data_IF_479187256213
#
_entry.id   IF_479187256213
#
_cell.length_a   1.000
_cell.length_b   1.000
_cell.length_c   1.000
_cell.angle_alpha   90.00
_cell.angle_beta   90.00
_cell.angle_gamma   90.00
#
_symmetry.space_group_name_H-M   'P 1'
#
loop_
_entity.id
_entity.type
_entity.pdbx_description
1 polymer ?
#
# COMPACT_ATOMS: atom_id res chain seq x y z
N UNK A 1 -5.51 28.85 7.72
CA UNK A 1 -5.51 27.73 7.09
C UNK A 1 -5.14 28.21 5.63
N UNK A 2 -3.89 27.23 5.84
CA UNK A 2 -3.98 27.24 4.05
C UNK A 2 -4.93 25.71 2.94
N UNK A 3 -4.95 25.84 1.72
CA UNK A 3 -6.09 24.88 1.53
C UNK A 3 -5.21 23.29 1.57
N UNK A 4 -4.57 23.64 1.77
CA UNK A 4 -3.38 22.22 2.30
C UNK A 4 -3.34 22.07 3.47
N UNK A 5 -3.65 22.94 4.40
CA UNK A 5 -3.65 22.39 5.84
C UNK A 5 -5.14 22.15 6.08
N UNK A 6 -6.21 22.39 5.45
CA UNK A 6 -7.56 21.96 5.34
C UNK A 6 -7.48 20.43 4.89
N UNK A 7 -7.25 20.20 4.01
CA UNK A 7 -6.99 18.90 3.64
C UNK A 7 -6.22 18.05 3.96
N UNK A 8 -5.23 17.80 4.92
CA UNK A 8 -4.53 17.17 5.80
C UNK A 8 -5.61 17.08 6.93
N UNK A 9 -6.05 17.72 7.69
CA UNK A 9 -6.96 17.57 8.52
C UNK A 9 -7.85 16.92 8.18
N UNK A 10 -8.72 17.09 7.29
CA UNK A 10 -9.56 16.05 6.74
C UNK A 10 -9.53 14.60 6.42
N UNK A 11 -8.21 14.37 5.85
CA UNK A 11 -7.96 13.11 5.44
C UNK A 11 -7.30 12.59 7.18
N UNK A 12 -6.65 13.41 8.44
CA UNK A 12 -6.73 12.64 9.04
C UNK A 12 -7.86 12.26 9.79
N UNK A 13 -8.72 13.31 9.95
CA UNK A 13 -10.12 12.72 10.31
C UNK A 13 -10.89 11.27 9.48
N UNK A 14 -10.43 11.34 8.33
CA UNK A 14 -11.18 10.19 8.02
C UNK A 14 -10.83 9.08 7.92
N UNK A 15 -9.32 8.96 7.88
CA UNK A 15 -8.52 7.91 8.56
C UNK A 15 -8.09 7.65 10.11
N UNK A 16 -9.00 8.15 10.54
CA UNK A 16 -9.26 8.02 12.20
C UNK A 16 -8.10 7.89 12.93
N UNK A 17 -6.78 8.77 12.15
CA UNK A 17 -5.46 9.34 12.82
C UNK A 17 -5.79 11.01 13.87
N UNK A 18 -4.84 10.28 15.11
CA UNK A 18 -4.61 11.21 15.39
C UNK A 18 -3.47 11.56 15.82
N UNK A 19 -2.88 12.79 15.63
CA UNK A 19 -1.36 13.43 15.42
C UNK A 19 -1.31 14.54 17.30
N UNK A 20 0.20 14.11 17.80
CA UNK A 20 -0.32 14.93 18.86
C UNK A 20 0.82 16.56 18.97
N UNK A 21 0.73 16.59 17.67
CA UNK A 21 0.92 18.26 17.23
C UNK A 21 1.14 18.75 15.99
N UNK A 22 -0.54 18.38 15.59
CA UNK A 22 -0.86 18.94 14.21
C UNK A 22 -0.27 19.80 13.40
N UNK A 23 0.26 21.10 13.67
CA UNK A 23 1.03 22.13 12.54
C UNK A 23 2.31 21.12 12.40
N UNK A 24 3.08 20.84 13.46
CA UNK A 24 4.31 20.50 12.93
C UNK A 24 4.28 18.92 11.73
N UNK A 25 3.65 18.46 12.10
CA UNK A 25 2.83 17.49 10.79
C UNK A 25 2.70 17.91 9.88
N UNK A 26 1.58 18.40 9.48
CA UNK A 26 1.22 19.49 8.51
C UNK A 26 2.21 20.03 7.53
N UNK A 27 3.56 20.75 8.50
CA UNK A 27 4.45 21.42 7.83
C UNK A 27 5.17 20.20 7.38
N UNK A 28 5.22 19.26 8.06
CA UNK A 28 6.18 17.78 7.37
C UNK A 28 5.94 17.47 6.33
N UNK A 29 3.97 17.03 6.30
CA UNK A 29 3.44 16.80 5.13
C UNK A 29 3.68 17.34 4.33
N UNK A 30 3.85 18.92 4.39
CA UNK A 30 3.83 19.57 2.75
C UNK A 30 5.32 19.61 2.38
N UNK A 31 6.21 19.61 3.16
CA UNK A 31 7.51 19.40 3.06
C UNK A 31 7.87 17.62 2.03
N UNK A 32 7.23 17.01 2.17
CA UNK A 32 7.09 15.70 1.62
C UNK A 32 6.33 16.10 0.72
N UNK A 33 5.89 16.38 0.41
CA UNK A 33 4.71 16.57 -0.89
C UNK A 33 5.31 17.60 -1.80
N UNK A 34 5.95 18.98 -1.38
CA UNK A 34 6.81 19.54 -2.28
C UNK A 34 7.98 18.81 -3.02
N UNK A 35 8.60 18.05 -2.22
CA UNK A 35 9.86 16.97 -2.59
C UNK A 35 9.55 15.94 -3.24
N UNK A 36 8.44 15.27 -3.43
CA UNK A 36 7.57 14.22 -4.27
C UNK A 36 7.22 15.06 -5.41
N UNK A 37 7.06 16.46 -5.70
CA UNK A 37 6.41 16.90 -7.17
C UNK A 37 7.72 17.43 -7.65
N UNK A 38 9.12 17.82 -6.65
CA UNK A 38 10.03 17.84 -7.65
C UNK A 38 11.01 16.88 -8.10
N UNK A 39 10.60 15.82 -7.71
CA UNK A 39 11.12 14.75 -7.52
C UNK A 39 10.45 14.24 -9.29
N UNK A 40 9.16 14.09 -9.21
CA UNK A 40 8.52 13.82 -10.07
C UNK A 40 8.56 14.63 -11.59
N UNK A 41 8.96 15.93 -11.30
CA UNK A 41 9.44 17.06 -12.48
C UNK A 41 10.82 16.41 -12.55
N UNK A 42 11.89 15.62 -12.35
CA UNK A 42 13.23 15.61 -12.74
C UNK A 42 13.36 14.13 -13.08
N UNK A 43 12.81 13.43 -12.58
CA UNK A 43 12.59 11.59 -12.94
C UNK A 43 11.98 11.29 -14.53
N UNK A 44 12.81 11.33 -15.52
CA UNK A 44 12.82 11.22 -16.62
C UNK A 44 11.93 9.89 -16.96
N UNK A 45 12.11 8.62 -16.43
CA UNK A 45 11.80 7.62 -16.88
C UNK A 45 11.74 6.70 -15.49
N UNK A 46 10.86 6.03 -15.20
CA UNK A 46 10.64 4.39 -14.24
C UNK A 46 9.92 3.31 -14.73
N UNK A 47 10.76 2.47 -15.21
CA UNK A 47 10.35 1.32 -15.76
C UNK A 47 9.09 0.56 -14.61
N UNK A 48 7.92 0.76 -15.78
CA UNK A 48 7.09 -0.39 -15.10
C UNK A 48 7.17 -1.72 -15.06
N UNK A 49 6.95 -1.97 -14.07
CA UNK A 49 6.79 -3.76 -13.95
C UNK A 49 4.88 -4.24 -13.96
N UNK A 50 4.62 -4.25 -15.02
CA UNK A 50 3.82 -5.17 -15.85
C UNK A 50 3.38 -6.30 -14.70
N UNK A 51 4.44 -7.48 -14.55
CA UNK A 51 5.06 -8.66 -13.59
C UNK A 51 5.54 -8.75 -13.12
N UNK A 52 5.28 -8.87 -11.54
CA UNK A 52 6.73 -9.57 -10.54
C UNK A 52 6.73 -10.43 -9.96
N UNK A 53 7.75 -10.69 -9.61
CA UNK A 53 7.90 -11.86 -8.56
C UNK A 53 6.69 -11.78 -7.01
N UNK A 54 5.97 -13.44 -6.53
CA UNK A 54 4.90 -12.98 -5.47
C UNK A 54 5.57 -14.52 -4.44
N UNK A 55 5.29 -14.54 -3.18
CA UNK A 55 5.37 -15.60 -2.67
C UNK A 55 4.33 -16.56 -3.16
N UNK A 56 4.70 -17.84 -2.99
CA UNK A 56 4.29 -19.50 -3.28
C UNK A 56 3.01 -18.68 -1.69
N UNK A 57 1.56 -19.38 -2.60
CA UNK A 57 0.53 -19.21 -1.30
C UNK A 57 0.21 -20.62 -1.08
N UNK A 58 0.26 -21.19 0.36
CA UNK A 58 -0.38 -22.36 0.88
C UNK A 58 -1.90 -22.37 1.23
N UNK A 59 -2.18 -23.00 1.56
CA UNK A 59 -3.94 -23.40 2.44
C UNK A 59 -4.24 -22.20 2.94
N UNK A 60 -5.60 -22.12 2.67
CA UNK A 60 -5.87 -20.60 2.68
C UNK A 60 -5.59 -19.40 2.65
N UNK A 61 -4.52 -19.29 1.87
CA UNK A 61 -4.01 -18.08 1.20
C UNK A 61 -2.76 -17.79 1.88
N UNK A 62 -2.09 -18.39 2.96
CA UNK A 62 -1.20 -18.03 3.77
C UNK A 62 -0.02 -18.09 2.90
N UNK A 63 0.98 -17.39 3.27
CA UNK A 63 2.50 -17.24 2.53
C UNK A 63 2.77 -18.83 2.96
N UNK A 64 2.90 -19.85 2.27
CA UNK A 64 2.88 -21.23 2.69
C UNK A 64 4.54 -21.08 3.20
N UNK A 65 5.33 -20.45 2.63
CA UNK A 65 7.15 -20.74 2.74
C UNK A 65 7.73 -19.25 2.73
N UNK A 66 8.37 -19.09 3.97
CA UNK A 66 9.08 -18.00 3.36
C UNK A 66 10.49 -17.52 2.72
N UNK A 67 10.55 -17.13 1.59
CA UNK A 67 11.30 -16.83 0.49
C UNK A 67 11.14 -17.86 -0.83
N UNK A 68 10.05 -18.64 -0.70
CA UNK A 68 10.13 -19.37 -1.74
C UNK A 68 8.62 -18.64 -2.62
N UNK A 69 8.89 -18.36 -4.00
CA UNK A 69 8.49 -17.44 -4.89
C UNK A 69 7.74 -18.71 -5.71
N UNK A 70 6.49 -18.07 -6.64
CA UNK A 70 5.40 -18.80 -7.29
C UNK A 70 6.65 -18.81 -8.76
N UNK A 71 6.26 -19.86 -8.89
CA UNK A 71 7.05 -20.08 -10.45
C UNK A 71 6.18 -19.13 -11.82
N UNK A 72 5.32 -18.69 -11.73
CA UNK A 72 4.79 -17.91 -12.44
C UNK A 72 4.89 -16.15 -11.67
N UNK A 73 5.25 -15.23 -12.47
CA UNK A 73 5.03 -14.56 -12.13
C UNK A 73 3.60 -13.50 -11.84
N UNK A 74 3.05 -12.36 -10.94
CA UNK A 74 1.75 -12.03 -10.59
C UNK A 74 1.44 -11.20 -11.91
N UNK A 75 0.60 -11.28 -13.03
CA UNK A 75 0.54 -10.24 -14.35
C UNK A 75 -0.71 -8.89 -14.32
N UNK A 76 -0.39 -7.82 -14.06
CA UNK A 76 -1.49 -6.86 -13.87
C UNK A 76 -2.11 -6.72 -15.36
N UNK A 77 -1.61 -7.22 -16.25
CA UNK A 77 -2.41 -6.72 -17.63
C UNK A 77 -3.91 -7.26 -17.33
N UNK A 78 -4.03 -8.40 -17.28
CA UNK A 78 -5.87 -9.32 -17.11
C UNK A 78 -6.52 -8.11 -16.14
N UNK A 79 -5.73 -8.19 -14.67
CA UNK A 79 -6.67 -7.00 -13.74
C UNK A 79 -6.96 -5.67 -14.36
N UNK A 80 -5.78 -5.16 -14.69
CA UNK A 80 -6.35 -3.68 -15.41
C UNK A 80 -6.63 -3.22 -16.69
N UNK A 81 -7.12 -4.79 -17.42
CA UNK A 81 -7.93 -4.83 -18.82
C UNK A 81 -6.81 -4.56 -19.97
N UNK A 82 -5.74 -4.87 -19.63
CA UNK A 82 -4.71 -4.41 -20.87
C UNK A 82 -3.83 -3.84 -20.61
N UNK A 83 -2.50 -3.75 -21.29
CA UNK A 83 -1.53 -2.58 -21.59
C UNK A 83 -1.82 -1.45 -21.99
N UNK A 84 -3.17 -0.60 -21.90
CA UNK A 84 -3.28 0.75 -22.51
C UNK A 84 -2.33 1.79 -22.42
N UNK A 85 -2.43 2.84 -22.90
CA UNK A 85 -1.79 4.39 -22.16
C UNK A 85 -2.18 4.83 -20.96
N UNK A 86 -3.40 4.98 -20.59
CA UNK A 86 -3.63 4.75 -19.50
C UNK A 86 -3.02 4.41 -18.58
N UNK A 87 -2.87 2.82 -18.40
CA UNK A 87 -2.73 2.08 -17.28
C UNK A 87 -1.03 2.15 -17.04
N UNK A 88 -0.75 2.53 -18.63
CA UNK A 88 1.00 2.56 -18.65
C UNK A 88 1.52 4.26 -17.53
N UNK A 89 1.02 5.09 -17.81
CA UNK A 89 0.88 6.21 -17.54
C UNK A 89 0.84 6.39 -16.33
N UNK A 90 -0.30 5.56 -15.49
CA UNK A 90 -0.62 5.32 -14.26
C UNK A 90 0.50 4.68 -13.24
N UNK A 91 0.74 3.87 -14.36
CA UNK A 91 1.90 2.64 -13.21
C UNK A 91 2.94 3.28 -13.17
N UNK A 92 3.34 3.82 -14.36
CA UNK A 92 4.71 5.08 -14.04
C UNK A 92 4.60 5.63 -13.10
N UNK A 93 3.44 6.58 -12.75
CA UNK A 93 3.18 7.24 -12.03
C UNK A 93 3.50 6.85 -10.53
N UNK A 94 3.26 6.14 -10.23
CA UNK A 94 2.67 5.13 -9.21
C UNK A 94 4.63 4.35 -8.54
N UNK A 95 4.57 3.93 -9.69
CA UNK A 95 6.64 3.46 -9.46
C UNK A 95 7.54 4.56 -9.78
N UNK A 96 7.24 5.79 -10.02
CA UNK A 96 7.86 6.97 -9.82
C UNK A 96 7.63 7.24 -8.22
N UNK A 97 6.70 7.24 -7.54
CA UNK A 97 6.53 7.34 -6.46
C UNK A 97 6.96 6.18 -5.16
N UNK A 98 6.99 4.92 -5.51
CA UNK A 98 7.45 4.40 -5.01
C UNK A 98 9.20 4.10 -4.73
N UNK A 99 9.53 4.75 -6.03
CA UNK A 99 11.38 4.88 -6.42
C UNK A 99 11.52 6.49 -5.08
N UNK A 100 10.83 7.06 -5.14
CA UNK A 100 11.16 7.95 -4.58
C UNK A 100 10.87 7.70 -3.12
N UNK A 101 10.19 7.03 -2.29
CA UNK A 101 9.96 6.28 -0.78
C UNK A 101 10.99 5.75 -0.70
N UNK A 102 11.52 4.99 -1.32
CA UNK A 102 12.87 3.90 -1.46
C UNK A 102 14.21 5.10 -1.32
N UNK A 103 14.27 6.00 -1.83
CA UNK A 103 15.65 6.44 -2.00
C UNK A 103 15.33 7.21 -0.55
N UNK A 104 14.03 7.91 0.01
CA UNK A 104 14.09 9.22 0.41
C UNK A 104 13.36 8.16 2.13
N UNK A 105 12.91 7.79 2.31
CA UNK A 105 12.38 7.48 3.67
C UNK A 105 12.64 6.15 4.40
N UNK A 106 13.70 5.73 4.20
CA UNK A 106 14.04 4.54 4.89
C UNK A 106 13.44 3.65 5.29
N UNK A 107 12.39 2.92 4.69
CA UNK A 107 11.56 2.16 4.83
C UNK A 107 12.14 0.72 4.09
N UNK A 108 11.89 -0.29 4.23
CA UNK A 108 12.58 -1.44 3.75
C UNK A 108 11.41 -2.01 2.85
N UNK A 109 10.18 -2.01 3.19
CA UNK A 109 9.13 -2.04 2.41
C UNK A 109 8.17 -1.09 2.17
N UNK A 110 7.47 -0.53 1.20
CA UNK A 110 6.23 0.52 0.66
C UNK A 110 5.44 -0.18 -0.77
N UNK A 111 4.15 -0.20 -0.75
CA UNK A 111 3.49 -0.65 -1.41
C UNK A 111 2.08 -0.15 -1.69
N UNK A 112 1.78 -0.10 -3.13
CA UNK A 112 0.83 0.76 -3.34
C UNK A 112 -0.26 0.08 -3.67
N UNK A 113 -1.56 0.41 -3.46
CA UNK A 113 -2.61 -0.81 -3.66
C UNK A 113 -3.95 0.06 -4.36
N UNK A 114 -4.38 -0.91 -5.23
CA UNK A 114 -6.12 -0.39 -5.76
C UNK A 114 -7.06 -1.54 -5.39
N UNK A 115 -8.57 -0.94 -4.62
CA UNK A 115 -9.26 -1.74 -4.76
C UNK A 115 -9.87 -1.81 -5.68
N UNK A 116 -10.09 -2.95 -5.84
CA UNK A 116 -10.93 -3.32 -7.36
C UNK A 116 -11.54 -5.21 -7.34
N UNK A 117 -12.41 -5.70 -8.11
CA UNK A 117 -13.07 -6.85 -8.67
C UNK A 117 -11.55 -7.62 -9.38
N UNK A 118 -10.99 -8.82 -9.18
CA UNK A 118 -10.11 -9.52 -9.48
C UNK A 118 -11.02 -10.40 -10.55
N UNK A 119 -9.51 -11.03 -11.41
CA UNK A 119 -10.44 -11.64 -12.61
C UNK A 119 -11.57 -12.82 -12.11
N UNK A 120 -11.52 -13.08 -11.14
CA UNK A 120 -12.89 -14.27 -11.19
C UNK A 120 -13.94 -13.58 -10.37
N UNK A 121 -13.73 -12.03 -10.36
CA UNK A 121 -15.27 -11.21 -9.77
C UNK A 121 -14.76 -10.69 -8.67
N UNK A 122 -13.66 -11.58 -7.94
CA UNK A 122 -13.81 -11.52 -6.31
C UNK A 122 -13.46 -10.29 -5.82
N UNK A 123 -13.19 -9.16 -4.89
CA UNK A 123 -13.15 -7.76 -4.30
C UNK A 123 -12.07 -7.96 -3.39
N UNK A 124 -11.08 -7.07 -4.18
CA UNK A 124 -9.69 -7.13 -3.71
C UNK A 124 -8.68 -6.13 -3.56
N UNK A 125 -7.54 -5.46 -3.01
CA UNK A 125 -6.41 -4.64 -2.96
C UNK A 125 -5.29 -5.61 -4.26
N UNK A 126 -5.37 -4.99 -5.20
CA UNK A 126 -4.39 -5.21 -5.86
C UNK A 126 -3.23 -4.27 -5.94
N UNK A 127 -1.54 -5.17 -5.90
CA UNK A 127 -0.66 -4.12 -5.42
C UNK A 127 0.05 -3.74 -6.97
N UNK A 128 -0.46 -2.23 -7.26
CA UNK A 128 0.34 -1.88 -8.09
C UNK A 128 1.48 -1.12 -8.92
N UNK A 129 2.68 -1.21 -7.52
CA UNK A 129 3.66 -0.66 -7.48
C UNK A 129 3.98 -0.90 -6.08
N UNK A 130 5.40 -1.06 -5.58
CA UNK A 130 6.21 -1.58 -4.45
C UNK A 130 8.03 -1.67 -4.75
N UNK A 131 8.19 -1.04 -3.91
CA UNK A 131 10.06 -1.87 -3.26
C UNK A 131 9.98 -2.69 -2.43
N UNK A 132 10.75 -3.11 -2.47
CA UNK A 132 11.20 -4.29 -1.05
C UNK A 132 10.87 -5.82 -1.38
N UNK A 133 10.80 -6.73 -0.22
CA UNK A 133 11.07 -8.20 -0.62
C UNK A 133 9.67 -8.23 -1.00
N UNK A 134 9.69 -9.69 -2.18
CA UNK A 134 8.06 -9.96 -2.62
C UNK A 134 7.19 -10.14 -1.92
N UNK A 135 6.06 -9.61 -1.89
CA UNK A 135 4.56 -10.01 -1.02
C UNK A 135 3.61 -10.41 -1.83
N UNK A 136 2.48 -10.50 -1.08
CA UNK A 136 1.36 -11.04 -1.98
C UNK A 136 0.55 -9.69 -3.00
N UNK A 137 0.32 -10.44 -3.70
CA UNK A 137 -0.53 -9.27 -4.66
C UNK A 137 -2.03 -9.20 -4.91
N UNK A 138 -2.40 -9.85 -4.38
CA UNK A 138 -3.74 -9.52 -3.86
C UNK A 138 -4.31 -9.73 -2.55
N UNK A 139 -4.85 -8.81 -1.60
CA UNK A 139 -5.22 -8.75 -0.59
C UNK A 139 -7.05 -8.98 -0.55
N UNK A 140 -7.66 -10.37 -0.31
CA UNK A 140 -9.39 -10.69 -0.62
C UNK A 140 -10.18 -9.34 0.77
N UNK A 141 -10.88 -8.50 0.08
CA UNK A 141 -11.18 -7.62 0.46
C UNK A 141 -13.24 -8.15 1.21
N UNK A 142 -12.50 -9.09 2.35
CA UNK A 142 -13.96 -10.19 3.12
C UNK A 142 -13.49 -9.53 4.36
N UNK A 143 -14.41 -10.06 5.34
CA UNK A 143 -14.53 -9.72 6.71
C UNK A 143 -13.86 -10.79 7.09
N UNK A 144 -13.68 -12.04 6.88
CA UNK A 144 -12.71 -13.47 7.51
C UNK A 144 -11.27 -12.79 7.07
N UNK A 145 -11.04 -12.42 6.09
CA UNK A 145 -9.26 -12.39 5.65
C UNK A 145 -8.67 -10.40 6.38
N UNK A 146 -9.80 -10.15 6.56
CA UNK A 146 -9.62 -8.74 7.55
C UNK A 146 -9.11 -8.68 8.89
N UNK A 147 -9.67 -9.86 9.36
CA UNK A 147 -9.20 -10.91 10.84
C UNK A 147 -7.77 -10.75 11.07
N UNK A 148 -7.34 -10.85 10.12
CA UNK A 148 -5.50 -11.25 10.05
C UNK A 148 -5.30 -10.29 9.21
N UNK A 149 -5.57 -9.64 8.18
CA UNK A 149 -4.81 -8.90 7.56
C UNK A 149 -4.90 -7.10 7.93
N UNK A 150 -3.94 -6.82 7.66
CA UNK A 150 -4.37 -4.68 8.19
C UNK A 150 -4.49 -4.40 6.69
N UNK A 151 -4.22 -4.63 5.31
CA UNK A 151 -4.41 -4.01 4.26
C UNK A 151 -5.84 -4.65 4.19
N UNK A 152 -6.40 -5.36 4.02
CA UNK A 152 -7.87 -5.90 4.68
C UNK A 152 -8.66 -5.32 4.84
N UNK A 153 -8.04 -4.78 6.40
CA UNK A 153 -9.21 -3.91 7.41
C UNK A 153 -9.08 -2.77 7.19
N UNK A 154 -8.17 -2.20 6.47
CA UNK A 154 -7.88 -0.82 6.22
C UNK A 154 -8.20 -0.72 4.71
N UNK A 155 -8.79 -1.86 4.07
CA UNK A 155 -9.23 -1.43 2.26
C UNK A 155 -11.13 -1.46 2.66
N UNK A 156 -11.38 -2.29 3.78
CA UNK A 156 -12.91 -2.53 4.20
C UNK A 156 -13.30 -0.97 5.10
N UNK A 157 -12.43 -0.72 6.05
CA UNK A 157 -13.03 0.02 7.12
C UNK A 157 -12.71 1.58 6.31
N UNK A 158 -11.67 1.88 6.03
CA UNK A 158 -11.25 3.53 5.39
C UNK A 158 -10.56 3.87 7.04
N UNK A 159 -9.74 3.24 7.62
CA UNK A 159 -9.75 3.95 8.94
C UNK A 159 -8.38 3.26 9.01
N UNK A 160 -7.17 3.98 8.80
CA UNK A 160 -5.53 3.69 9.13
C UNK A 160 -5.23 2.22 10.04
N UNK A 161 -4.05 1.75 10.19
CA UNK A 161 -3.81 1.10 11.01
C UNK A 161 -2.27 0.87 11.26
N UNK A 162 -1.98 1.33 12.30
CA UNK A 162 -0.27 1.32 12.74
C UNK A 162 -0.18 0.53 13.64
N UNK A 163 0.92 -0.26 13.60
CA UNK A 163 1.15 -1.02 14.21
C UNK A 163 2.83 -0.97 14.46
N UNK A 164 3.39 -0.22 15.79
CA UNK A 164 4.92 0.63 16.03
C UNK A 164 5.32 -0.59 16.10
N UNK A 165 4.97 -2.17 17.04
CA UNK A 165 6.14 -3.22 17.32
C UNK A 165 5.22 -4.47 17.22
N UNK A 166 5.28 -4.77 16.49
CA UNK A 166 4.65 -6.32 15.40
C UNK A 166 4.67 -7.59 16.71
N UNK A 167 6.26 -7.53 17.32
CA UNK A 167 6.37 -8.70 18.77
C UNK A 167 4.98 -8.22 19.74
N UNK A 168 5.17 -6.92 20.06
CA UNK A 168 4.22 -6.37 21.34
C UNK A 168 3.14 -6.83 20.86
N UNK A 169 2.57 -6.71 19.88
CA UNK A 169 1.26 -6.58 19.46
C UNK A 169 0.77 -7.99 19.13
N UNK A 170 1.66 -9.10 18.50
CA UNK A 170 1.39 -10.40 18.80
C UNK A 170 1.24 -11.19 20.41
N UNK A 171 2.21 -10.49 21.45
CA UNK A 171 2.21 -10.53 22.37
C UNK A 171 1.14 -10.45 23.11
N UNK A 172 0.33 -9.54 22.49
CA UNK A 172 -1.02 -9.29 23.29
C UNK A 172 -2.65 -9.96 23.02
N UNK A 173 -1.77 -10.79 21.89
CA UNK A 173 -2.97 -11.58 21.15
C UNK A 173 -3.76 -10.80 19.81
N UNK A 174 -2.65 -10.03 19.66
CA UNK A 174 -3.21 -9.37 17.97
C UNK A 174 -2.91 -10.49 16.80
N UNK A 175 -3.44 -11.04 16.13
CA UNK A 175 -3.57 -11.30 14.52
C UNK A 175 -3.07 -10.72 13.52
N UNK A 176 -1.48 -11.21 12.92
CA UNK A 176 -0.89 -10.56 12.11
C UNK A 176 -0.16 -11.64 10.72
N UNK A 177 -1.25 -11.07 9.57
CA UNK A 177 -0.60 -11.71 8.59
C UNK A 177 0.33 -11.28 8.05
N UNK A 178 1.93 -11.65 7.63
CA UNK A 178 2.95 -11.09 7.19
C UNK A 178 3.74 -12.56 6.43
N UNK A 179 4.12 -12.01 4.90
CA UNK A 179 5.01 -12.63 4.24
C UNK A 179 6.36 -12.53 4.82
N UNK A 180 6.58 -12.14 5.08
CA UNK A 180 8.06 -11.77 6.30
C UNK A 180 8.31 -11.83 7.48
N UNK A 181 9.01 -12.61 8.17
CA UNK A 181 9.10 -12.46 9.73
C UNK A 181 10.14 -10.97 10.04
N UNK A 182 10.83 -10.61 9.27
CA UNK A 182 11.30 -9.75 9.95
C UNK A 182 10.68 -7.98 10.14
N UNK A 183 9.44 -8.17 10.09
CA UNK A 183 8.50 -7.02 10.35
C UNK A 183 8.74 -6.49 11.55
N UNK A 184 9.20 -5.50 11.88
CA UNK A 184 9.00 -4.75 13.17
C UNK A 184 7.73 -3.77 13.58
N UNK A 185 7.30 -3.58 12.82
CA UNK A 185 6.84 -2.10 12.24
C UNK A 185 6.05 -1.96 10.54
N UNK A 186 4.55 -1.83 10.89
CA UNK A 186 3.74 -1.90 9.72
C UNK A 186 2.62 -0.28 10.40
N UNK A 187 2.80 0.45 8.68
CA UNK A 187 1.32 1.13 8.94
C UNK A 187 0.71 1.09 7.30
N UNK A 188 -0.44 0.28 7.67
CA UNK A 188 -1.40 0.50 6.21
C UNK A 188 -2.17 1.90 6.64
N UNK A 189 -2.19 2.73 5.56
CA UNK A 189 -3.09 4.02 5.28
C UNK A 189 -4.37 3.98 4.24
N UNK A 190 -5.39 4.52 4.44
CA UNK A 190 -6.10 4.32 3.28
C UNK A 190 -5.75 5.58 2.31
N UNK A 191 -6.31 5.42 1.12
CA UNK A 191 -6.07 5.74 -0.12
C UNK A 191 -8.04 6.58 -0.20
N UNK A 192 -8.09 7.57 -0.42
CA UNK A 192 -9.72 8.33 -0.65
C UNK A 192 -9.44 8.95 -1.94
N UNK A 193 -10.34 8.68 -3.05
CA UNK A 193 -10.72 9.81 -4.16
C UNK A 193 -11.42 11.08 -3.51
N UNK A 194 -11.57 11.76 -4.61
CA UNK A 194 -12.46 13.37 -3.87
C UNK A 194 -13.61 13.40 -3.41
N UNK A 195 -14.72 12.41 -3.34
CA UNK A 195 -15.77 11.78 -2.71
C UNK A 195 -15.59 11.12 -1.42
N UNK A 196 -14.37 11.32 -0.75
CA UNK A 196 -14.02 10.10 0.39
C UNK A 196 -14.39 9.14 0.42
N UNK A 197 -14.07 8.16 -0.98
CA UNK A 197 -14.24 6.62 -1.10
C UNK A 197 -13.24 6.28 -1.15
N UNK A 198 -12.74 5.31 -0.75
CA UNK A 198 -11.25 4.44 -0.87
C UNK A 198 -11.32 4.30 -2.07
N UNK A 199 -10.00 4.00 -2.32
CA UNK A 199 -9.71 3.62 -3.94
C UNK A 199 -9.17 2.12 -4.31
#
# INVERSE_FOLDING_TARGET
MSQSDASITEYLALAGLAVQSPDVFAATVQRWQQSLQQYLQQVAHVSVQWQYKVPELGEGGACSLFGQLADEPYDLTAILGGQSAHNQQALQLLSAITAFYREHSGLDWFGIYQARANVSGEPVLVKLAYYGAASRAEFPLNSDFAKISNNSTVGLSGKAKIINDVAAYLGCGGEYYTCDPKVQAEACLPLFNQSGKIV
#
